data_IF_959961235430
#
_entry.id   IF_959961235430
#
_cell.length_a   1.000
_cell.length_b   1.000
_cell.length_c   1.000
_cell.angle_alpha   90.00
_cell.angle_beta   90.00
_cell.angle_gamma   90.00
#
_symmetry.space_group_name_H-M   'P 1'
#
loop_
_entity.id
_entity.type
_entity.pdbx_description
1 polymer ?
#
# COMPACT_ATOMS: atom_id res chain seq x y z
N UNK A 1 0.21 30.95 -13.81
CA UNK A 1 -0.29 30.43 -12.65
C UNK A 1 -1.38 29.05 -12.25
N UNK A 2 -1.11 28.34 -13.31
CA UNK A 2 -2.39 26.96 -12.65
C UNK A 2 -2.03 26.75 -11.75
N UNK A 3 -1.97 27.11 -10.08
CA UNK A 3 -2.24 26.28 -8.73
C UNK A 3 -3.47 25.61 -8.79
N UNK A 4 -3.66 24.03 -9.27
CA UNK A 4 -4.32 23.17 -8.76
C UNK A 4 -4.55 23.12 -7.42
N UNK A 5 -5.97 23.51 -6.68
CA UNK A 5 -6.11 23.95 -5.28
C UNK A 5 -6.98 22.39 -5.19
N UNK A 6 -6.31 21.49 -4.30
CA UNK A 6 -6.91 19.93 -3.66
C UNK A 6 -7.76 19.89 -2.45
N UNK A 7 -9.25 19.53 -2.93
CA UNK A 7 -10.08 20.01 -1.34
C UNK A 7 -10.28 18.42 -0.99
N UNK A 8 -10.02 18.07 0.37
CA UNK A 8 -10.40 16.51 0.69
C UNK A 8 -11.22 17.19 1.58
N UNK A 9 -11.92 16.09 1.89
CA UNK A 9 -13.30 15.93 2.99
C UNK A 9 -12.37 15.33 4.26
N UNK A 10 -13.13 15.33 5.13
CA UNK A 10 -12.65 14.90 6.44
C UNK A 10 -12.49 13.62 7.04
N UNK A 11 -13.02 12.64 5.76
CA UNK A 11 -13.05 11.14 5.59
C UNK A 11 -11.60 10.57 5.14
N UNK A 12 -11.03 11.61 4.48
CA UNK A 12 -10.06 11.54 3.21
C UNK A 12 -8.70 11.71 4.31
N UNK A 13 -7.38 11.32 3.68
CA UNK A 13 -6.20 11.32 4.53
C UNK A 13 -5.20 11.74 3.51
N UNK A 14 -4.57 12.78 3.43
CA UNK A 14 -3.44 13.36 2.73
C UNK A 14 -1.96 12.77 3.26
N UNK A 15 -1.14 12.47 2.38
CA UNK A 15 0.27 11.85 2.63
C UNK A 15 0.59 12.57 1.64
N UNK A 16 1.58 13.11 2.71
CA UNK A 16 3.18 13.69 2.05
C UNK A 16 4.44 13.75 2.93
N UNK A 17 5.23 13.55 1.75
CA UNK A 17 6.60 13.14 2.35
C UNK A 17 7.64 12.68 1.17
N UNK A 18 8.10 12.07 1.22
CA UNK A 18 9.47 11.42 0.41
C UNK A 18 8.91 9.52 0.02
N UNK A 19 9.46 9.25 -0.75
CA UNK A 19 8.88 7.51 -1.64
C UNK A 19 7.35 7.70 -1.72
N UNK A 20 6.78 8.87 -2.20
CA UNK A 20 5.29 8.41 -2.14
C UNK A 20 4.55 7.42 -3.28
N UNK A 21 5.80 7.27 -4.46
CA UNK A 21 5.41 6.21 -5.55
C UNK A 21 5.00 4.71 -4.96
N UNK A 22 6.70 4.63 -3.45
CA UNK A 22 6.12 3.25 -3.10
C UNK A 22 5.40 2.83 -1.94
N UNK A 23 4.94 3.81 -1.13
CA UNK A 23 3.74 4.08 -0.44
C UNK A 23 2.57 3.54 -1.17
N UNK A 24 2.57 4.12 -2.04
CA UNK A 24 1.17 4.19 -3.34
C UNK A 24 1.18 2.88 -3.65
N UNK A 25 2.27 2.51 -4.11
CA UNK A 25 2.39 0.70 -4.36
C UNK A 25 2.04 -0.45 -3.16
N UNK A 26 2.34 0.32 -2.50
CA UNK A 26 2.32 -0.83 -0.98
C UNK A 26 0.84 -0.73 -0.33
N UNK A 27 0.37 0.43 -0.36
CA UNK A 27 -1.08 0.84 0.01
C UNK A 27 -2.29 -0.16 -1.09
N UNK A 28 -1.81 -0.42 -2.44
CA UNK A 28 -2.75 -1.59 -3.11
C UNK A 28 -2.05 -2.34 -2.88
N UNK A 29 -0.96 -2.86 -1.97
CA UNK A 29 -0.81 -4.28 -2.25
C UNK A 29 -1.79 -5.36 -1.38
N UNK A 30 -1.77 -6.45 -1.43
CA UNK A 30 -2.22 -7.69 -0.35
C UNK A 30 -2.05 -8.19 0.49
N UNK A 31 -0.14 -7.72 1.00
CA UNK A 31 0.65 -7.54 2.23
C UNK A 31 0.17 -6.35 2.54
N UNK A 32 -0.46 -5.17 2.19
CA UNK A 32 -0.83 -3.99 3.06
C UNK A 32 -2.11 -4.36 3.58
N UNK A 33 -3.22 -4.94 2.36
CA UNK A 33 -4.63 -5.42 3.08
C UNK A 33 -4.97 -6.00 4.05
N UNK A 34 -3.58 -7.50 3.84
CA UNK A 34 -3.18 -8.61 4.80
C UNK A 34 -3.12 -7.78 6.54
N UNK A 35 -2.41 -7.12 6.29
CA UNK A 35 -1.77 -6.36 7.78
C UNK A 35 -2.90 -5.11 8.52
N UNK A 36 -3.10 -4.32 7.47
CA UNK A 36 -4.85 -3.68 7.98
C UNK A 36 -5.95 -4.79 8.27
N UNK A 37 -6.12 -5.50 8.36
CA UNK A 37 -7.06 -6.41 8.39
C UNK A 37 -6.74 -7.16 10.26
N UNK A 38 -5.54 -6.90 10.23
CA UNK A 38 -5.37 -7.36 11.78
C UNK A 38 -5.17 -5.96 12.98
N UNK A 39 -4.94 -5.01 12.11
CA UNK A 39 -4.93 -3.83 13.27
C UNK A 39 -6.11 -2.48 12.90
N UNK A 40 -6.99 -2.86 11.99
CA UNK A 40 -8.15 -2.40 11.59
C UNK A 40 -9.33 -2.78 12.73
N UNK A 41 -9.80 -1.76 12.99
CA UNK A 41 -11.19 -1.98 13.53
C UNK A 41 -12.54 -2.16 13.12
N UNK A 42 -13.47 -3.50 12.85
CA UNK A 42 -14.40 -3.39 12.15
C UNK A 42 -15.34 -2.57 12.39
N UNK A 43 -15.93 -1.83 11.19
CA UNK A 43 -17.50 -1.32 12.12
C UNK A 43 -18.44 -2.74 12.35
N UNK A 44 -19.55 -1.91 13.14
CA UNK A 44 -20.90 -2.80 13.87
C UNK A 44 -21.22 -3.85 12.28
N UNK A 45 -20.93 -3.51 11.22
CA UNK A 45 -21.61 -4.16 9.61
C UNK A 45 -20.57 -5.13 8.98
N UNK A 46 -19.38 -5.18 9.44
CA UNK A 46 -18.00 -5.59 9.13
C UNK A 46 -17.13 -5.35 7.73
N UNK A 47 -17.18 -4.08 7.90
CA UNK A 47 -16.52 -3.48 7.37
C UNK A 47 -14.92 -2.59 7.77
N UNK A 48 -13.86 -3.24 7.09
CA UNK A 48 -12.60 -2.55 8.16
C UNK A 48 -12.70 -1.10 8.04
N UNK A 49 -12.43 -0.22 9.17
CA UNK A 49 -12.64 1.26 8.85
C UNK A 49 -10.77 1.79 9.06
N UNK A 50 -10.74 2.06 7.93
CA UNK A 50 -9.16 2.96 7.86
C UNK A 50 -9.56 4.32 8.52
N UNK A 51 -8.73 4.52 9.62
CA UNK A 51 -8.70 5.33 10.74
C UNK A 51 -7.24 6.00 10.77
N UNK A 52 -6.61 7.14 11.04
CA UNK A 52 -5.62 8.03 11.57
C UNK A 52 -5.29 7.47 12.31
N UNK A 53 -5.54 6.58 13.37
CA UNK A 53 -4.81 6.13 14.61
C UNK A 53 -4.05 5.01 14.30
N UNK A 54 -5.09 3.73 12.88
CA UNK A 54 -4.98 3.01 12.52
C UNK A 54 -3.74 3.21 11.88
N UNK A 55 -3.79 3.39 10.55
CA UNK A 55 -2.91 3.93 9.59
C UNK A 55 -1.19 4.04 9.78
N UNK A 56 -1.10 4.72 11.37
CA UNK A 56 0.12 5.24 12.56
C UNK A 56 0.53 4.21 12.33
N UNK A 57 -0.04 3.06 12.61
CA UNK A 57 0.38 1.96 12.91
C UNK A 57 0.94 0.88 12.30
N UNK A 58 0.44 1.13 10.88
CA UNK A 58 0.98 0.53 9.42
C UNK A 58 2.52 0.03 9.51
N UNK A 59 2.75 -1.48 10.21
CA UNK A 59 4.51 -1.54 9.65
C UNK A 59 4.78 -1.11 8.13
N UNK A 60 5.37 -0.50 7.93
CA UNK A 60 5.71 -0.59 6.22
C UNK A 60 7.26 -1.04 6.22
N UNK A 61 7.69 -1.74 5.25
CA UNK A 61 8.98 -1.82 4.96
C UNK A 61 10.06 -1.14 4.38
N UNK A 62 10.71 -0.53 5.46
CA UNK A 62 12.25 0.16 4.59
C UNK A 62 12.53 0.22 3.56
N UNK A 63 12.99 0.39 2.53
CA UNK A 63 13.23 0.50 1.33
C UNK A 63 14.69 0.91 1.30
N UNK A 64 16.00 0.50 0.05
CA UNK A 64 16.68 0.83 -0.40
C UNK A 64 16.50 1.84 -1.57
N UNK A 65 17.43 2.98 -2.08
CA UNK A 65 17.45 4.15 -3.28
C UNK A 65 16.73 3.32 -4.61
N UNK A 66 17.85 2.14 -4.53
CA UNK A 66 17.14 1.24 -5.33
C UNK A 66 16.06 0.27 -6.03
N UNK A 67 15.82 0.16 -4.74
CA UNK A 67 14.48 -0.59 -4.54
C UNK A 67 13.15 0.63 -5.02
N UNK A 68 13.39 2.02 -4.39
CA UNK A 68 12.19 3.00 -4.70
C UNK A 68 12.37 3.79 -6.15
N UNK A 69 13.24 3.26 -6.79
CA UNK A 69 13.33 3.90 -8.53
C UNK A 69 12.43 3.07 -9.43
N UNK A 70 12.73 1.72 -8.72
CA UNK A 70 11.84 0.38 -9.52
C UNK A 70 10.47 0.93 -9.24
N UNK A 71 10.16 1.04 -7.69
CA UNK A 71 8.30 1.57 -7.69
C UNK A 71 7.73 2.90 -8.52
N UNK A 72 9.06 3.72 -8.61
CA UNK A 72 8.59 5.19 -9.15
C UNK A 72 8.57 4.33 -10.75
N UNK A 73 8.65 3.51 -11.78
CA UNK A 73 8.75 3.09 -12.71
C UNK A 73 7.05 2.29 -12.88
N UNK A 74 7.07 1.67 -11.78
CA UNK A 74 5.74 0.86 -11.30
C UNK A 74 4.57 1.67 -10.84
N UNK A 75 4.53 2.99 -10.48
CA UNK A 75 3.58 3.25 -9.98
C UNK A 75 2.42 4.09 -11.04
N UNK A 76 3.17 4.57 -12.29
CA UNK A 76 2.87 5.10 -13.65
C UNK A 76 1.87 3.61 -14.02
N UNK A 77 1.91 2.89 -14.29
CA UNK A 77 1.23 1.50 -14.79
C UNK A 77 0.46 1.04 -14.21
N UNK A 78 0.62 1.30 -12.60
CA UNK A 78 -0.70 -0.06 -11.94
C UNK A 78 -1.68 0.05 -12.07
N UNK A 79 -2.61 1.28 -12.63
CA UNK A 79 -3.55 1.25 -12.37
C UNK A 79 -3.85 0.98 -14.17
N UNK A 80 -3.00 0.82 -14.89
CA UNK A 80 -3.50 0.75 -16.15
C UNK A 80 -3.40 -0.93 -16.87
N UNK A 81 -2.28 -1.83 -15.84
CA UNK A 81 -1.87 -3.00 -16.22
C UNK A 81 -1.71 -3.97 -14.82
N UNK A 82 -2.77 -5.46 -14.66
CA UNK A 82 -2.79 -5.92 -13.80
C UNK A 82 -1.40 -7.06 -13.58
N UNK A 83 -0.61 -7.22 -14.91
CA UNK A 83 0.36 -7.89 -14.47
C UNK A 83 1.48 -6.87 -14.31
N UNK A 84 1.76 -5.09 -14.07
CA UNK A 84 2.31 -4.71 -13.27
C UNK A 84 2.05 -4.82 -12.17
N UNK A 85 0.61 -5.04 -11.22
CA UNK A 85 0.07 -5.21 -10.06
C UNK A 85 0.76 -6.68 -9.32
N UNK A 86 0.64 -7.60 -10.07
CA UNK A 86 1.08 -8.94 -9.66
C UNK A 86 2.69 -8.64 -9.56
N UNK A 87 3.42 -7.79 -10.11
CA UNK A 87 4.99 -7.53 -10.06
C UNK A 87 5.49 -6.82 -9.38
N UNK A 88 4.76 -6.26 -9.05
CA UNK A 88 4.73 -5.22 -7.49
C UNK A 88 4.49 -6.02 -6.44
N UNK A 89 3.88 -6.63 -6.34
CA UNK A 89 3.14 -7.81 -5.41
C UNK A 89 4.45 -8.31 -5.20
N UNK A 90 4.88 -9.14 -5.93
CA UNK A 90 5.79 -10.23 -5.87
C UNK A 90 7.00 -9.52 -5.65
N UNK A 91 7.65 -8.27 -5.80
CA UNK A 91 8.51 -7.35 -4.95
C UNK A 91 8.40 -6.78 -3.85
N UNK A 92 7.51 -6.80 -3.54
CA UNK A 92 6.93 -6.42 -2.04
C UNK A 92 7.37 -7.70 -1.05
N UNK A 93 6.49 -8.98 -1.78
CA UNK A 93 7.14 -10.15 -1.20
C UNK A 93 8.63 -10.42 -0.73
N UNK A 94 9.31 -10.10 -1.83
CA UNK A 94 10.83 -10.17 -1.71
C UNK A 94 11.69 -9.47 -0.64
N UNK A 95 10.99 -8.17 -0.91
CA UNK A 95 11.36 -6.77 0.13
C UNK A 95 10.82 -7.19 1.44
N UNK A 96 10.17 -8.37 1.95
CA UNK A 96 9.73 -8.98 3.49
C UNK A 96 10.28 -10.20 3.42
N UNK A 97 10.64 -10.97 2.61
CA UNK A 97 11.52 -12.25 2.57
C UNK A 97 10.34 -13.09 2.61
N UNK A 98 9.42 -13.49 2.44
CA UNK A 98 8.39 -13.75 2.30
C UNK A 98 8.39 -15.44 1.76
N UNK A 99 7.99 -16.35 2.36
CA UNK A 99 7.54 -17.76 2.18
C UNK A 99 6.83 -17.77 0.98
N UNK A 100 6.45 -18.30 0.20
CA UNK A 100 5.79 -18.96 -0.99
C UNK A 100 4.24 -19.52 -0.29
N UNK A 101 4.32 -20.39 1.22
CA UNK A 101 3.55 -20.42 2.29
C UNK A 101 2.65 -19.65 2.99
N UNK A 102 3.50 -18.24 2.98
CA UNK A 102 3.06 -16.85 3.76
C UNK A 102 2.22 -16.29 2.50
N UNK A 103 2.87 -16.05 0.98
CA UNK A 103 2.04 -15.26 0.06
C UNK A 103 0.53 -16.11 -0.11
N UNK A 104 0.32 -17.22 -0.33
CA UNK A 104 -0.57 -17.51 -0.71
C UNK A 104 -1.33 -17.73 0.72
N UNK A 105 -0.89 -18.10 1.92
CA UNK A 105 -1.96 -17.55 3.10
C UNK A 105 -2.49 -16.39 3.25
N UNK A 106 -1.58 -14.99 2.63
CA UNK A 106 -2.21 -13.52 2.66
C UNK A 106 -2.93 -13.34 1.60
N UNK A 107 -2.87 -14.59 0.31
CA UNK A 107 -3.77 -13.79 -1.06
C UNK A 107 -5.05 -14.35 -0.60
N UNK A 108 -5.41 -15.36 0.49
CA UNK A 108 -6.34 -16.08 0.21
C UNK A 108 -7.37 -15.65 1.36
N UNK A 109 -6.75 -14.34 1.98
CA UNK A 109 -7.77 -13.86 3.01
C UNK A 109 -8.90 -13.06 2.89
#
# INVERSE_FOLDING_TARGET
DNQDHFFVNNKCYLMSGDQLEYLFCFLNSPLCEYLFSKIGTTTGVGTSQWSKFTIEKLNIPIITEDQNKKFILFASELERDPAIKKLINQYIYEICDLTTEEIEFIESQ
#
